data_IF_674023121627
#
_entry.id   IF_674023121627
#
_cell.length_a   1.000
_cell.length_b   1.000
_cell.length_c   1.000
_cell.angle_alpha   90.00
_cell.angle_beta   90.00
_cell.angle_gamma   90.00
#
_symmetry.space_group_name_H-M   'P 1'
#
loop_
_entity.id
_entity.type
_entity.pdbx_description
1 polymer ?
#
# COMPACT_ATOMS: atom_id res chain seq x y z
N UNK A 1 7.55 -23.67 20.59
CA UNK A 1 6.28 -22.80 19.95
C UNK A 1 5.92 -21.69 20.98
N UNK A 2 5.06 -21.91 22.05
CA UNK A 2 4.84 -20.72 23.18
C UNK A 2 6.15 -20.72 23.14
N UNK A 3 6.96 -21.20 23.74
CA UNK A 3 8.74 -20.29 25.01
C UNK A 3 8.89 -19.85 23.49
N UNK A 4 9.02 -19.76 21.74
CA UNK A 4 9.82 -18.88 20.79
C UNK A 4 9.44 -17.90 21.34
N UNK A 5 8.00 -18.00 21.05
CA UNK A 5 7.11 -16.81 21.19
C UNK A 5 7.36 -15.77 22.50
N UNK A 6 7.36 -15.93 23.63
CA UNK A 6 7.97 -15.75 24.83
C UNK A 6 9.42 -15.16 24.31
N UNK A 7 10.22 -15.70 23.85
CA UNK A 7 11.18 -15.74 23.95
C UNK A 7 11.57 -14.24 23.08
N UNK A 8 10.95 -14.04 21.64
CA UNK A 8 11.05 -13.15 21.07
C UNK A 8 10.36 -11.82 22.03
N UNK A 9 9.10 -11.91 22.30
CA UNK A 9 8.42 -10.84 22.75
C UNK A 9 9.54 -10.55 24.13
N UNK A 10 9.92 -10.78 24.82
CA UNK A 10 10.97 -10.43 25.87
C UNK A 10 12.16 -9.78 25.74
N UNK A 11 12.60 -10.08 23.85
CA UNK A 11 14.04 -9.50 22.88
C UNK A 11 13.42 -7.96 22.29
N UNK A 12 11.60 -7.88 22.69
CA UNK A 12 11.27 -6.59 22.24
C UNK A 12 11.97 -5.20 23.67
N UNK A 13 12.65 -4.05 22.97
CA UNK A 13 13.06 -3.26 24.17
C UNK A 13 12.02 -2.22 24.58
N UNK A 14 11.18 -2.14 23.69
CA UNK A 14 10.07 -1.49 23.97
C UNK A 14 8.59 -1.60 23.99
N UNK A 15 7.68 -0.29 24.54
CA UNK A 15 6.52 -1.33 24.85
C UNK A 15 5.37 -1.33 23.45
N UNK A 16 6.06 -0.13 22.40
CA UNK A 16 5.32 -0.48 20.92
C UNK A 16 5.78 -1.34 20.55
N UNK A 17 6.75 -1.92 20.42
CA UNK A 17 6.81 -3.32 19.39
C UNK A 17 6.58 -3.96 20.16
N UNK A 18 6.63 -4.19 20.94
CA UNK A 18 5.67 -5.31 22.29
C UNK A 18 3.71 -5.26 21.75
N UNK A 19 3.55 -4.21 21.90
CA UNK A 19 2.09 -4.14 21.16
C UNK A 19 1.76 -4.40 20.02
N UNK A 20 2.55 -4.25 19.26
CA UNK A 20 2.65 -3.98 17.68
C UNK A 20 2.93 -5.87 17.40
N UNK A 21 3.60 -6.31 18.46
CA UNK A 21 4.02 -7.96 18.39
C UNK A 21 2.61 -8.80 18.51
N UNK A 22 1.81 -8.35 19.57
CA UNK A 22 0.68 -8.74 20.50
C UNK A 22 -0.09 -8.70 19.49
N UNK A 23 -0.49 -7.35 18.98
CA UNK A 23 -1.71 -7.52 18.07
C UNK A 23 -1.77 -8.14 16.82
N UNK A 24 -0.18 -8.24 16.16
CA UNK A 24 0.06 -8.96 14.81
C UNK A 24 0.05 -10.79 15.10
N UNK A 25 0.41 -10.90 16.57
CA UNK A 25 -0.02 -12.33 17.11
C UNK A 25 -1.39 -12.95 16.99
N UNK A 26 -1.96 -11.83 17.82
CA UNK A 26 -3.37 -11.78 17.60
C UNK A 26 -4.23 -12.16 16.44
N UNK A 27 -3.79 -10.83 15.38
CA UNK A 27 -4.37 -11.12 14.03
C UNK A 27 -3.94 -12.79 13.83
N UNK A 28 -3.08 -12.86 13.66
CA UNK A 28 -2.34 -14.22 13.04
C UNK A 28 -2.81 -15.56 13.38
N UNK A 29 -3.69 -15.53 14.84
CA UNK A 29 -3.93 -16.68 15.46
C UNK A 29 -5.70 -16.38 15.17
N UNK A 30 -6.30 -15.79 14.75
CA UNK A 30 -7.70 -14.83 14.80
C UNK A 30 -8.47 -14.31 13.64
N UNK A 31 -7.45 -14.24 12.82
CA UNK A 31 -7.94 -13.64 11.59
C UNK A 31 -8.56 -12.05 11.61
N UNK A 32 -9.09 -11.75 12.91
CA UNK A 32 -9.48 -10.89 13.20
C UNK A 32 -8.27 -9.44 13.25
N UNK A 33 -9.10 -8.74 11.79
CA UNK A 33 -8.53 -7.67 11.60
C UNK A 33 -7.97 -6.27 12.64
N UNK A 34 -9.57 -6.56 13.32
CA UNK A 34 -9.12 -5.36 14.35
C UNK A 34 -8.16 -5.56 14.92
N UNK A 35 -6.82 -6.14 15.03
CA UNK A 35 -5.81 -6.50 15.87
C UNK A 35 -4.65 -5.38 15.10
N UNK A 36 -4.88 -5.53 13.56
CA UNK A 36 -4.32 -4.77 12.55
C UNK A 36 -4.73 -3.38 12.33
N UNK A 37 -6.23 -3.00 12.50
CA UNK A 37 -6.78 -1.39 12.60
C UNK A 37 -5.96 -1.33 14.01
N UNK A 38 -5.86 -1.86 14.90
CA UNK A 38 -5.47 -1.66 16.09
C UNK A 38 -3.78 -0.74 15.82
N UNK A 39 -3.05 -1.46 15.00
CA UNK A 39 -1.80 -0.90 15.08
C UNK A 39 -1.76 0.53 14.00
N UNK A 40 -2.48 0.04 13.26
CA UNK A 40 -2.57 1.33 11.70
C UNK A 40 -3.10 2.79 12.39
N UNK A 41 -4.10 2.98 13.17
CA UNK A 41 -4.98 3.49 13.57
C UNK A 41 -4.19 4.35 14.85
N UNK A 42 -3.19 3.49 15.49
CA UNK A 42 -2.50 4.20 17.17
C UNK A 42 -1.00 4.60 16.25
N UNK A 43 0.17 4.27 14.98
CA UNK A 43 1.03 4.31 15.01
C UNK A 43 1.34 4.64 13.51
N UNK A 44 0.37 4.71 12.82
CA UNK A 44 0.45 5.44 11.08
C UNK A 44 0.37 6.67 11.53
N UNK A 45 0.77 7.78 11.47
CA UNK A 45 1.21 9.15 11.79
C UNK A 45 0.14 10.04 10.60
N UNK A 46 0.41 9.48 9.38
CA UNK A 46 -0.90 9.92 8.29
C UNK A 46 -1.27 9.44 7.02
N UNK A 47 -2.52 9.54 6.89
CA UNK A 47 -3.08 8.87 5.58
C UNK A 47 -4.11 10.07 5.51
N UNK A 48 -3.62 10.43 3.91
CA UNK A 48 -4.46 11.12 3.28
C UNK A 48 -5.93 11.20 3.62
N UNK A 49 -6.72 12.65 3.21
CA UNK A 49 -8.47 12.81 3.78
C UNK A 49 -8.52 11.99 5.54
N UNK A 50 -7.78 11.97 6.13
CA UNK A 50 -8.46 11.55 7.78
C UNK A 50 -9.24 10.20 7.96
N UNK A 51 -8.97 8.95 6.90
CA UNK A 51 -9.36 7.68 6.36
C UNK A 51 -8.57 7.28 7.85
N UNK A 52 -9.95 6.13 8.29
CA UNK A 52 -10.00 5.88 9.19
C UNK A 52 -11.10 4.06 9.54
N UNK A 53 -10.22 2.84 9.51
CA UNK A 53 -10.81 1.67 9.06
C UNK A 53 -11.99 1.54 10.22
N UNK A 54 -12.22 2.24 11.58
CA UNK A 54 -13.21 2.00 12.41
C UNK A 54 -14.31 2.92 11.78
N UNK A 55 -14.00 4.29 11.01
CA UNK A 55 -15.14 4.57 10.73
C UNK A 55 -15.68 4.01 9.23
N UNK A 56 -14.89 3.86 8.46
CA UNK A 56 -14.98 2.87 7.45
C UNK A 56 -16.42 1.60 7.67
N UNK A 57 -15.75 0.51 8.42
CA UNK A 57 -16.55 -0.74 9.04
C UNK A 57 -17.86 -0.11 9.62
N UNK A 58 -17.96 1.08 10.22
CA UNK A 58 -18.53 1.40 11.20
C UNK A 58 -20.07 2.38 9.96
N UNK A 59 -19.44 2.86 8.71
CA UNK A 59 -20.27 3.33 8.33
C UNK A 59 -20.63 2.00 7.59
N UNK A 60 -20.24 1.35 7.21
CA UNK A 60 -21.02 0.02 6.36
C UNK A 60 -21.22 -0.70 6.79
N UNK A 61 -21.08 -1.07 8.12
CA UNK A 61 -22.17 -1.98 8.72
C UNK A 61 -23.75 -1.17 9.32
N UNK A 62 -23.62 0.26 9.36
CA UNK A 62 -24.76 1.32 9.28
C UNK A 62 -25.46 1.48 8.17
N UNK A 63 -24.92 1.63 6.53
CA UNK A 63 -25.43 1.64 5.51
C UNK A 63 -27.20 1.07 5.46
N UNK A 64 -28.01 1.23 4.79
CA UNK A 64 -29.34 1.13 4.57
C UNK A 64 -29.23 -0.01 3.37
N UNK A 65 -30.19 -1.07 3.82
CA UNK A 65 -29.86 -2.86 3.03
C UNK A 65 -29.86 -2.66 1.94
N UNK A 66 -30.40 -1.31 1.05
CA UNK A 66 -30.75 -0.96 -0.22
C UNK A 66 -29.17 -0.68 -1.38
N UNK A 67 -27.98 -0.37 -0.50
CA UNK A 67 -26.90 1.01 -0.45
C UNK A 67 -25.90 -0.47 -1.06
N UNK A 68 -25.03 -0.15 -1.96
CA UNK A 68 -24.32 -0.89 -2.82
C UNK A 68 -23.03 -0.72 -2.42
N UNK A 69 -22.48 -1.81 -1.83
CA UNK A 69 -21.31 -1.15 -1.47
C UNK A 69 -19.98 -1.49 -2.77
N UNK A 70 -19.35 -1.17 -2.90
CA UNK A 70 -18.11 -1.33 -4.37
C UNK A 70 -16.88 -1.40 -3.84
N UNK A 71 -15.75 -2.33 -4.24
CA UNK A 71 -14.76 -1.67 -4.11
C UNK A 71 -14.21 -1.46 -5.75
N UNK A 72 -13.46 -0.24 -5.24
CA UNK A 72 -12.67 0.24 -6.61
C UNK A 72 -11.23 -0.26 -6.65
N UNK A 73 -10.81 -0.67 -7.70
CA UNK A 73 -9.29 -1.88 -7.67
C UNK A 73 -9.92 -2.89 -7.21
N UNK A 74 -9.49 -3.55 -8.31
CA UNK A 74 -9.37 -5.31 -8.29
C UNK A 74 -8.13 -6.06 -8.19
N UNK A 75 -6.97 -5.21 -7.58
CA UNK A 75 -5.78 -5.37 -7.37
C UNK A 75 -5.42 -6.45 -5.96
N UNK A 76 -4.20 -6.90 -5.67
CA UNK A 76 -3.77 -7.30 -4.67
C UNK A 76 -4.60 -6.49 -2.98
N UNK A 77 -4.59 -5.27 -3.09
CA UNK A 77 -4.92 -4.56 -2.15
C UNK A 77 -6.33 -4.81 -2.32
N UNK A 78 -6.99 -4.15 -3.37
CA UNK A 78 -8.25 -4.80 -3.43
C UNK A 78 -9.12 -6.11 -3.00
N UNK A 79 -8.27 -7.01 -3.12
CA UNK A 79 -8.52 -8.56 -2.65
C UNK A 79 -8.44 -8.11 -1.29
N UNK A 80 -7.45 -8.01 -0.69
CA UNK A 80 -7.31 -7.63 0.72
C UNK A 80 -8.33 -6.97 1.27
N UNK A 81 -8.80 -5.86 1.10
CA UNK A 81 -9.45 -4.84 1.65
C UNK A 81 -11.53 -6.02 1.50
N UNK A 82 -11.77 -6.49 0.48
CA UNK A 82 -12.80 -7.50 0.36
C UNK A 82 -12.56 -8.32 1.69
N UNK A 83 -11.33 -9.33 2.03
CA UNK A 83 -11.58 -10.23 3.12
C UNK A 83 -11.47 -9.39 4.32
N UNK A 84 -10.95 -8.30 4.59
CA UNK A 84 -10.87 -7.46 5.60
C UNK A 84 -12.53 -7.05 6.07
N UNK A 85 -13.45 -6.50 4.87
CA UNK A 85 -14.70 -6.39 5.05
C UNK A 85 -15.36 -7.46 5.18
N UNK A 86 -15.38 -8.46 4.31
CA UNK A 86 -16.05 -9.87 4.76
C UNK A 86 -15.91 -10.27 5.86
N UNK A 87 -14.41 -10.35 6.37
CA UNK A 87 -14.37 -11.23 7.84
C UNK A 87 -15.47 -9.86 9.15
N UNK A 88 -15.31 -8.79 8.55
CA UNK A 88 -16.50 -8.22 9.59
C UNK A 88 -17.77 -7.81 9.22
N UNK A 89 -18.05 -9.01 8.46
CA UNK A 89 -19.35 -9.41 8.30
C UNK A 89 -20.19 -8.24 7.52
N UNK A 90 -19.17 -7.29 6.48
CA UNK A 90 -19.89 -6.47 6.00
C UNK A 90 -19.75 -7.40 3.87
N UNK A 91 -20.91 -7.60 3.04
CA UNK A 91 -20.93 -7.96 1.97
C UNK A 91 -20.87 -6.64 1.14
N UNK A 92 -19.44 -7.11 0.06
CA UNK A 92 -19.38 -6.37 -0.94
C UNK A 92 -19.85 -6.81 -2.12
N UNK A 93 -20.71 -6.06 -2.92
CA UNK A 93 -21.82 -6.41 -3.90
C UNK A 93 -20.73 -6.69 -5.28
N UNK A 94 -19.52 -5.26 -5.29
CA UNK A 94 -18.71 -6.06 -6.65
C UNK A 94 -17.84 -5.22 -6.65
N UNK A 95 -16.37 -5.60 -7.54
CA UNK A 95 -15.59 -4.72 -7.51
C UNK A 95 -15.60 -4.09 -8.80
N UNK A 96 -15.08 -3.40 -8.83
CA UNK A 96 -14.62 -2.08 -9.64
C UNK A 96 -13.43 -1.84 -10.53
N UNK A 97 -13.35 -2.07 -11.61
CA UNK A 97 -11.38 -1.59 -12.21
C UNK A 97 -11.60 -1.51 -13.86
N UNK A 98 -10.40 -1.05 -14.20
CA UNK A 98 -10.01 -0.27 -15.76
C UNK A 98 -10.12 -1.53 -16.49
N UNK A 99 -9.24 -2.83 -15.46
CA UNK A 99 -8.62 -4.19 -16.52
C UNK A 99 -10.35 -4.76 -15.95
N UNK A 100 -11.29 -4.93 -16.80
CA UNK A 100 -12.41 -6.07 -16.58
C UNK A 100 -11.89 -7.24 -16.73
N UNK A 101 -10.66 -8.03 -17.48
CA UNK A 101 -10.50 -9.28 -17.75
C UNK A 101 -9.71 -9.85 -16.21
N UNK A 102 -10.05 -9.24 -15.68
CA UNK A 102 -10.54 -9.80 -13.99
C UNK A 102 -11.53 -10.24 -13.64
N UNK A 103 -12.59 -10.01 -14.45
CA UNK A 103 -13.68 -10.79 -14.06
C UNK A 103 -13.73 -12.32 -14.46
N UNK A 104 -14.58 -13.05 -13.53
CA UNK A 104 -14.17 -14.60 -13.23
C UNK A 104 -13.44 -15.02 -12.44
N UNK A 105 -12.45 -14.23 -12.76
CA UNK A 105 -10.77 -14.54 -11.74
C UNK A 105 -11.06 -14.00 -10.08
N UNK A 106 -12.16 -13.52 -10.11
CA UNK A 106 -12.04 -12.89 -8.66
C UNK A 106 -13.44 -13.56 -8.01
N UNK A 107 -13.46 -14.05 -6.72
CA UNK A 107 -14.11 -13.81 -5.67
C UNK A 107 -15.97 -13.30 -6.04
N UNK A 108 -15.91 -11.87 -6.17
CA UNK A 108 -17.15 -11.16 -6.57
C UNK A 108 -16.95 -10.80 -7.88
N UNK A 109 -18.22 -10.12 -8.71
CA UNK A 109 -18.07 -9.82 -9.84
C UNK A 109 -16.85 -8.26 -10.39
N UNK A 110 -16.13 -8.49 -11.29
CA UNK A 110 -15.46 -7.13 -11.89
C UNK A 110 -16.19 -6.47 -12.83
N UNK A 111 -16.72 -5.32 -12.50
CA UNK A 111 -17.80 -4.27 -13.38
C UNK A 111 -16.43 -2.76 -14.22
N UNK A 112 -16.80 -2.59 -15.15
CA UNK A 112 -16.04 -1.39 -15.76
C UNK A 112 -16.38 0.05 -15.07
N UNK A 113 -15.47 0.82 -14.61
CA UNK A 113 -16.71 2.33 -14.31
C UNK A 113 -17.44 2.53 -15.11
N UNK A 114 -17.85 2.59 -16.54
CA UNK A 114 -18.60 2.77 -17.49
C UNK A 114 -20.10 2.04 -17.00
N UNK A 115 -20.24 0.53 -16.84
CA UNK A 115 -20.74 0.12 -15.81
C UNK A 115 -21.21 0.63 -14.16
N UNK A 116 -20.21 0.73 -13.83
CA UNK A 116 -20.56 1.51 -12.35
C UNK A 116 -21.43 2.56 -12.44
N UNK A 117 -21.30 3.63 -13.45
CA UNK A 117 -22.17 4.61 -13.30
C UNK A 117 -23.47 4.35 -13.80
N UNK A 118 -23.40 3.51 -14.94
CA UNK A 118 -24.74 3.35 -15.50
C UNK A 118 -25.37 2.59 -14.90
N UNK A 119 -25.26 1.53 -14.35
CA UNK A 119 -25.95 0.81 -13.26
C UNK A 119 -26.43 1.23 -11.63
N UNK A 120 -25.35 2.02 -11.43
CA UNK A 120 -26.04 3.25 -10.03
C UNK A 120 -26.13 4.44 -10.04
N UNK A 121 -27.03 4.99 -11.00
CA UNK A 121 -27.06 6.39 -11.34
C UNK A 121 -28.54 6.82 -10.72
N UNK A 122 -29.33 5.71 -10.18
CA UNK A 122 -30.41 5.60 -9.53
C UNK A 122 -30.34 4.85 -8.05
N UNK A 123 -28.91 4.04 -7.42
CA UNK A 123 -28.99 3.76 -6.37
C UNK A 123 -28.28 4.32 -5.68
N UNK A 124 -27.97 4.07 -3.79
CA UNK A 124 -27.17 4.26 -3.43
C UNK A 124 -26.07 3.56 -3.13
N UNK A 125 -25.13 4.41 -3.43
CA UNK A 125 -23.56 3.59 -3.46
C UNK A 125 -22.57 4.21 -2.28
N UNK A 126 -21.54 3.03 -1.76
CA UNK A 126 -20.58 3.40 -1.34
C UNK A 126 -19.40 2.56 -1.84
N UNK A 127 -18.17 3.90 -1.79
CA UNK A 127 -16.98 3.18 -2.52
C UNK A 127 -16.05 2.91 -1.73
N UNK A 128 -15.08 1.73 -1.70
CA UNK A 128 -14.03 2.16 -1.20
C UNK A 128 -12.86 1.71 -1.86
N UNK A 129 -12.13 2.53 -2.28
CA UNK A 129 -10.93 2.75 -2.69
C UNK A 129 -10.10 1.57 -2.29
N UNK A 130 -9.77 0.22 -3.02
CA UNK A 130 -8.62 -0.73 -3.29
C UNK A 130 -7.47 -0.65 -3.72
N UNK A 131 -6.48 0.53 -3.54
CA UNK A 131 -4.96 1.33 -4.06
C UNK A 131 -5.21 2.47 -3.71
N UNK A 132 -3.87 2.53 -2.65
CA UNK A 132 -3.21 3.24 -2.48
C UNK A 132 -2.65 4.45 -3.50
N UNK A 133 -1.68 3.23 -4.40
CA UNK A 133 -1.21 4.46 -5.38
C UNK A 133 -2.26 5.23 -6.78
N UNK A 134 -2.86 4.83 -6.77
CA UNK A 134 -4.06 5.43 -7.62
C UNK A 134 -4.76 5.89 -6.99
N UNK A 135 -4.68 6.39 -5.76
CA UNK A 135 -6.11 6.75 -5.06
C UNK A 135 -6.54 8.33 -5.19
N UNK A 136 -5.86 9.27 -5.38
CA UNK A 136 -6.07 9.86 -5.79
C UNK A 136 -6.82 10.51 -6.88
N UNK A 137 -6.22 9.49 -7.88
CA UNK A 137 -6.42 9.61 -9.69
C UNK A 137 -8.44 9.46 -9.42
N UNK A 138 -8.05 7.99 -8.93
CA UNK A 138 -9.84 7.64 -8.75
C UNK A 138 -10.47 8.27 -7.47
N UNK A 139 -10.47 8.75 -7.25
CA UNK A 139 -11.14 9.93 -5.98
C UNK A 139 -11.65 11.21 -6.50
N UNK A 140 -10.74 11.58 -7.60
CA UNK A 140 -10.95 12.76 -8.60
C UNK A 140 -12.30 12.27 -9.71
N UNK A 141 -11.44 11.28 -10.26
CA UNK A 141 -12.67 10.49 -11.31
C UNK A 141 -13.93 10.58 -10.70
N UNK A 142 -13.76 9.75 -9.59
CA UNK A 142 -15.21 9.49 -8.79
C UNK A 142 -15.89 10.63 -8.43
N UNK A 143 -15.46 12.02 -7.96
CA UNK A 143 -16.25 12.85 -7.78
C UNK A 143 -16.17 14.04 -8.99
N UNK A 144 -16.00 13.60 -10.00
CA UNK A 144 -16.12 14.55 -11.42
C UNK A 144 -17.14 13.56 -11.97
N UNK A 145 -17.42 12.38 -11.77
CA UNK A 145 -18.76 11.58 -12.23
C UNK A 145 -20.19 11.31 -11.16
N UNK A 146 -19.64 12.31 -10.20
CA UNK A 146 -20.78 12.53 -9.78
C UNK A 146 -21.05 11.87 -8.14
N UNK A 147 -20.00 11.15 -7.84
CA UNK A 147 -20.08 10.28 -6.80
C UNK A 147 -19.53 11.56 -5.24
N UNK A 148 -20.65 11.50 -4.31
CA UNK A 148 -20.46 12.65 -3.34
C UNK A 148 -19.09 12.35 -2.48
N UNK A 149 -18.72 13.13 -2.19
CA UNK A 149 -17.49 12.86 -1.16
C UNK A 149 -17.49 11.78 0.19
N UNK A 150 -18.50 11.89 0.84
CA UNK A 150 -19.07 11.13 2.21
C UNK A 150 -19.56 9.69 1.63
N UNK A 151 -19.61 9.03 0.37
CA UNK A 151 -19.55 7.68 -0.03
C UNK A 151 -18.38 7.51 -0.67
N UNK A 152 -17.16 8.11 -0.58
CA UNK A 152 -16.07 7.00 -0.76
C UNK A 152 -15.02 7.81 0.43
N UNK A 153 -14.10 6.41 0.07
CA UNK A 153 -13.39 5.96 1.49
C UNK A 153 -12.37 5.47 0.72
N UNK A 154 -11.40 5.22 1.78
CA UNK A 154 -9.53 4.86 1.41
C UNK A 154 -9.10 6.24 1.69
N UNK A 155 -7.90 6.00 1.30
CA UNK A 155 -6.57 6.99 1.67
C UNK A 155 -5.30 6.90 0.61
N UNK A 156 -4.26 7.62 0.52
CA UNK A 156 -2.75 7.29 0.21
C UNK A 156 -2.31 7.37 1.69
N UNK A 157 -1.62 6.61 2.14
CA UNK A 157 -0.39 6.75 3.09
C UNK A 157 0.92 7.70 2.56
N UNK A 158 1.25 8.43 3.45
CA UNK A 158 2.61 9.68 3.35
C UNK A 158 3.08 8.48 3.48
N UNK A 159 3.92 7.89 2.22
CA UNK A 159 4.97 6.99 2.14
C UNK A 159 6.30 8.08 2.20
N UNK A 160 6.57 9.16 2.37
CA UNK A 160 7.72 10.19 2.57
C UNK A 160 9.02 9.63 3.35
N UNK A 161 8.34 9.31 4.61
CA UNK A 161 8.95 8.88 5.70
C UNK A 161 9.46 7.61 5.51
N UNK A 162 8.81 6.54 4.81
CA UNK A 162 8.81 5.19 4.68
C UNK A 162 10.10 4.48 4.86
N UNK A 163 10.71 3.80 5.75
CA UNK A 163 12.12 3.19 6.05
C UNK A 163 13.26 4.53 6.93
N UNK A 164 12.36 6.03 7.17
CA UNK A 164 13.55 6.94 7.31
C UNK A 164 13.05 7.89 8.10
N UNK A 165 11.96 7.41 9.10
CA UNK A 165 11.48 7.63 10.19
C UNK A 165 12.82 8.30 11.01
N UNK A 166 12.69 9.90 11.24
CA UNK A 166 13.79 10.43 11.34
C UNK A 166 13.55 10.24 13.55
N UNK A 167 12.77 9.65 13.71
CA UNK A 167 12.81 9.18 15.19
C UNK A 167 13.77 7.81 15.24
N UNK A 168 14.20 7.50 14.33
CA UNK A 168 14.81 6.44 14.69
C UNK A 168 15.84 6.04 14.05
N UNK A 169 16.05 7.09 12.65
CA UNK A 169 17.30 7.26 12.20
C UNK A 169 18.04 8.73 11.91
N UNK A 170 19.14 8.78 12.21
CA UNK A 170 19.85 10.37 11.97
C UNK A 170 20.06 10.03 10.39
N UNK A 171 20.01 10.13 9.40
CA UNK A 171 20.71 10.40 8.26
C UNK A 171 21.54 11.64 8.17
N UNK A 172 22.68 11.74 7.79
CA UNK A 172 23.40 12.67 7.32
C UNK A 172 23.44 12.70 5.90
N UNK A 173 24.24 13.80 5.15
CA UNK A 173 24.50 14.32 3.90
C UNK A 173 24.45 13.73 3.07
N UNK A 174 25.77 12.81 3.49
CA UNK A 174 26.47 11.04 3.01
C UNK A 174 26.61 10.06 3.49
N UNK A 175 25.59 9.33 2.85
CA UNK A 175 25.33 8.21 3.70
C UNK A 175 24.84 6.95 2.20
N UNK A 176 24.93 5.52 2.31
CA UNK A 176 25.00 4.51 1.57
C UNK A 176 23.02 4.09 1.55
N UNK A 177 22.50 3.99 0.61
CA UNK A 177 21.34 2.86 0.52
C UNK A 177 21.03 1.97 -0.03
N UNK A 178 20.72 0.92 0.49
CA UNK A 178 20.67 -0.19 -0.33
C UNK A 178 19.08 -0.97 -0.45
N UNK A 179 18.86 -0.71 -1.82
CA UNK A 179 16.87 -0.75 -1.96
C UNK A 179 17.25 -2.27 -2.41
N UNK A 180 16.40 -3.18 -1.54
CA UNK A 180 16.15 -4.59 -2.12
C UNK A 180 15.28 -5.17 -2.23
N UNK A 181 14.92 -4.21 -3.50
CA UNK A 181 13.39 -4.42 -3.74
C UNK A 181 12.74 -2.98 -4.63
N UNK A 182 13.20 -2.55 -5.55
CA UNK A 182 13.21 -1.14 -5.55
C UNK A 182 12.01 -0.75 -6.16
N UNK A 183 11.30 -1.63 -6.89
CA UNK A 183 9.77 -1.44 -7.82
C UNK A 183 9.91 -0.30 -8.72
N UNK A 184 9.96 0.74 -8.29
CA UNK A 184 9.73 1.86 -9.33
C UNK A 184 10.84 3.24 -8.64
N UNK A 185 11.61 2.90 -7.70
CA UNK A 185 12.71 3.68 -7.23
C UNK A 185 12.40 4.88 -6.11
N UNK A 186 10.45 4.73 -5.91
CA UNK A 186 9.95 5.58 -4.66
C UNK A 186 10.88 5.61 -3.46
N UNK A 187 10.68 4.35 -2.97
CA UNK A 187 12.07 4.97 -1.56
C UNK A 187 12.96 4.76 -1.77
N UNK A 188 13.83 4.80 -3.15
CA UNK A 188 15.49 5.55 -3.40
C UNK A 188 15.28 6.93 -3.39
N UNK A 189 14.15 7.35 -4.25
CA UNK A 189 14.34 9.20 -4.16
C UNK A 189 13.62 9.87 -3.22
N UNK A 190 13.34 8.73 -2.38
CA UNK A 190 12.99 9.76 -0.90
C UNK A 190 14.58 9.91 -0.06
N UNK A 191 15.17 8.70 -0.30
CA UNK A 191 16.40 9.01 0.34
C UNK A 191 17.45 9.66 -0.13
N UNK A 192 17.83 9.88 -1.85
CA UNK A 192 18.42 10.55 -2.44
C UNK A 192 17.67 12.29 -2.05
N UNK A 193 16.44 12.55 -2.17
CA UNK A 193 16.00 14.13 -1.38
C UNK A 193 16.74 14.47 -0.33
N UNK A 194 17.15 13.94 0.33
CA UNK A 194 17.51 14.12 2.10
C UNK A 194 18.90 13.69 2.27
N UNK A 195 19.61 12.72 1.20
CA UNK A 195 21.02 12.64 1.32
C UNK A 195 21.80 12.99 0.07
N UNK A 196 21.64 14.18 -0.03
CA UNK A 196 22.20 14.69 -1.47
C UNK A 196 23.78 14.31 -2.00
N UNK A 197 24.50 14.17 -1.13
CA UNK A 197 26.10 13.63 -1.60
C UNK A 197 26.05 11.70 -1.30
N UNK A 198 25.14 11.27 -1.15
CA UNK A 198 24.86 9.82 -0.31
C UNK A 198 24.99 9.24 -1.85
N UNK A 199 24.91 7.91 -1.76
CA UNK A 199 24.78 6.72 -2.87
C UNK A 199 23.57 6.13 -2.76
N UNK A 200 22.79 5.53 -3.84
CA UNK A 200 22.08 4.37 -3.86
C UNK A 200 22.63 3.03 -4.26
N UNK A 201 22.24 1.75 -4.15
CA UNK A 201 22.03 0.61 -5.22
C UNK A 201 20.50 -0.07 -5.05
N UNK A 202 20.10 0.17 -5.61
CA UNK A 202 18.54 -0.47 -6.63
C UNK A 202 18.89 -1.75 -6.76
N UNK A 203 18.24 -2.85 -6.57
CA UNK A 203 18.11 -3.93 -6.39
C UNK A 203 16.54 -4.54 -7.29
N UNK A 204 16.28 -4.79 -8.60
CA UNK A 204 14.94 -5.30 -8.44
C UNK A 204 14.99 -6.33 -9.41
N UNK A 205 14.39 -7.69 -9.10
CA UNK A 205 14.16 -9.08 -10.08
C UNK A 205 13.26 -8.94 -11.03
N UNK A 206 12.25 -8.29 -10.82
CA UNK A 206 11.05 -8.34 -11.87
C UNK A 206 11.56 -7.20 -13.09
N UNK A 207 11.57 -7.94 -14.17
CA UNK A 207 11.72 -7.08 -15.35
C UNK A 207 11.40 -5.64 -15.98
N UNK A 208 9.53 -5.89 -15.78
CA UNK A 208 9.11 -4.26 -15.81
C UNK A 208 9.21 -3.51 -14.88
N UNK A 209 9.47 -3.77 -13.43
CA UNK A 209 10.01 -3.03 -12.74
C UNK A 209 11.05 -2.64 -12.82
N UNK A 210 12.30 -3.33 -13.29
CA UNK A 210 13.82 -2.53 -13.18
C UNK A 210 13.83 -1.74 -14.46
N UNK A 211 12.77 -2.14 -15.65
CA UNK A 211 12.84 -0.73 -16.61
C UNK A 211 12.01 0.46 -15.83
N UNK A 212 10.86 0.17 -15.05
CA UNK A 212 10.38 1.63 -14.75
C UNK A 212 11.49 2.07 -14.15
N UNK A 213 12.67 1.57 -13.39
CA UNK A 213 13.75 1.85 -12.49
C UNK A 213 14.43 2.89 -13.19
N UNK A 214 14.64 1.99 -14.48
CA UNK A 214 15.84 2.56 -15.52
C UNK A 214 15.34 4.02 -16.19
N UNK A 215 13.87 3.97 -16.74
CA UNK A 215 13.23 5.12 -17.01
C UNK A 215 13.34 6.43 -15.92
N UNK A 216 13.09 6.07 -14.73
CA UNK A 216 13.39 6.95 -13.33
C UNK A 216 14.87 7.43 -13.24
N UNK A 217 15.37 6.87 -13.27
CA UNK A 217 16.82 6.96 -13.17
C UNK A 217 17.26 7.88 -14.71
N UNK A 218 17.13 8.19 -15.50
CA UNK A 218 17.20 8.67 -17.22
C UNK A 218 16.44 10.07 -17.21
N UNK A 219 15.20 9.51 -16.36
CA UNK A 219 14.44 10.87 -16.02
C UNK A 219 14.63 11.88 -15.27
N UNK A 220 15.20 11.77 -14.26
CA UNK A 220 15.91 12.47 -13.42
C UNK A 220 17.30 12.27 -13.54
N UNK A 221 18.21 12.00 -14.07
CA UNK A 221 19.77 12.13 -14.23
C UNK A 221 20.26 11.34 -12.81
N UNK A 222 19.86 10.78 -12.60
CA UNK A 222 20.22 9.80 -11.09
C UNK A 222 21.66 9.59 -10.95
N UNK A 223 23.02 10.02 -10.92
CA UNK A 223 24.14 9.73 -11.20
C UNK A 223 24.74 9.10 -9.73
N UNK A 224 24.12 9.13 -8.87
CA UNK A 224 24.30 8.62 -7.78
C UNK A 224 23.23 7.25 -7.50
N UNK A 225 23.04 6.96 -8.44
CA UNK A 225 22.01 5.87 -8.14
C UNK A 225 22.47 4.79 -9.23
N UNK A 226 23.34 3.31 -8.68
CA UNK A 226 22.94 2.03 -9.47
C UNK A 226 22.08 1.12 -9.26
N UNK A 227 21.43 0.86 -10.76
CA UNK A 227 20.78 -0.01 -10.37
C UNK A 227 21.07 -1.08 -11.13
N UNK A 228 19.82 -2.54 -10.37
CA UNK A 228 21.13 -3.84 -10.65
C UNK A 228 19.57 -5.16 -10.99
N UNK A 229 20.03 -5.86 -12.26
CA UNK A 229 18.29 -6.42 -12.51
C UNK A 229 19.33 -7.85 -11.97
N UNK A 230 18.62 -8.39 -10.43
CA UNK A 230 19.37 -9.70 -9.83
C UNK A 230 19.26 -10.60 -10.33
N UNK A 231 18.81 -10.83 -11.59
CA UNK A 231 18.39 -12.49 -12.35
C UNK A 231 19.48 -11.71 -13.62
N UNK A 232 20.30 -10.69 -14.33
CA UNK A 232 20.50 -10.76 -15.04
C UNK A 232 22.32 -10.51 -14.74
N UNK A 233 22.03 -9.33 -14.04
CA UNK A 233 23.59 -9.40 -13.64
C UNK A 233 23.90 -10.22 -12.40
N UNK A 234 24.58 -11.31 -13.14
CA UNK A 234 24.94 -13.04 -12.22
C UNK A 234 26.26 -12.49 -11.72
N UNK A 235 27.32 -11.28 -12.55
CA UNK A 235 28.49 -10.90 -11.49
C UNK A 235 28.67 -9.45 -10.92
N UNK A 236 27.99 -9.82 -9.64
CA UNK A 236 27.85 -8.26 -8.90
C UNK A 236 28.81 -7.54 -8.62
N UNK A 237 30.41 -8.19 -8.69
CA UNK A 237 31.20 -7.85 -8.36
C UNK A 237 31.71 -6.63 -9.89
N UNK A 238 32.00 -7.02 -11.03
CA UNK A 238 31.99 -6.48 -12.43
C UNK A 238 31.18 -4.99 -12.35
N UNK A 239 29.42 -5.13 -11.85
CA UNK A 239 28.88 -4.03 -11.86
C UNK A 239 29.15 -2.84 -10.44
N UNK A 240 29.83 -3.37 -10.04
CA UNK A 240 29.93 -2.20 -8.77
C UNK A 240 31.44 -1.53 -9.06
N UNK A 241 32.34 -2.49 -9.27
CA UNK A 241 33.87 -1.78 -9.90
C UNK A 241 33.84 -0.56 -10.77
N UNK A 242 32.86 -0.10 -11.50
CA UNK A 242 32.31 1.11 -12.28
C UNK A 242 31.80 2.06 -11.69
N UNK A 243 31.03 1.99 -9.83
CA UNK A 243 30.32 3.15 -9.37
C UNK A 243 31.32 3.59 -8.02
N UNK A 244 32.66 3.76 -8.37
CA UNK A 244 33.25 4.54 -7.29
C UNK A 244 33.28 6.04 -7.73
#
# INVERSE_FOLDING_TARGET
MIKDLERVYRCLCDLESKEIFLNRLNYNITGDFKYISNIVDKYVQKISNNFSWEKLISRMKNIPNETKIVIYGAGGEGDALYWILKSSGITVDVFCDRNTSLDGSKTIPVISPNKLFDDYKSNKIVIAIGTEMYFDEIYKFLIENGIKKEDIYGGAADTTQQYFDRQLLSLTEKEYFVDCGALDLQTTMNFLNVCCEGKSYAFEPDVSNFEKCMRMKEKYKLNNLMTVHLMRDIDLFSAFANFE
#
